data_IF_221412424848
#
_entry.id   IF_221412424848
#
_cell.length_a   1.000
_cell.length_b   1.000
_cell.length_c   1.000
_cell.angle_alpha   90.00
_cell.angle_beta   90.00
_cell.angle_gamma   90.00
#
_symmetry.space_group_name_H-M   'P 1'
#
loop_
_entity.id
_entity.type
_entity.pdbx_description
1 polymer ?
#
# COMPACT_ATOMS: atom_id res chain seq x y z
N UNK A 1 8.48 -89.24 9.66
CA UNK A 1 7.20 -88.05 9.06
C UNK A 1 7.33 -86.98 9.29
N UNK A 2 6.55 -86.26 8.52
CA UNK A 2 6.37 -84.55 8.37
C UNK A 2 5.82 -84.03 9.16
N UNK A 3 5.86 -82.43 9.61
CA UNK A 3 5.29 -81.47 10.09
C UNK A 3 5.87 -80.95 11.32
N UNK A 4 5.78 -79.30 10.58
CA UNK A 4 5.73 -78.06 10.42
C UNK A 4 5.30 -77.08 10.55
N UNK A 5 6.00 -76.30 10.57
CA UNK A 5 6.29 -74.80 11.01
C UNK A 5 4.86 -73.92 11.37
N UNK A 6 4.59 -73.49 12.73
CA UNK A 6 3.71 -72.50 12.79
C UNK A 6 4.57 -71.39 12.51
N UNK A 7 4.65 -70.28 11.27
CA UNK A 7 5.08 -69.48 10.84
C UNK A 7 3.28 -68.87 10.51
N UNK A 8 3.98 -67.50 11.30
CA UNK A 8 3.27 -66.29 10.83
C UNK A 8 1.76 -66.16 10.31
N UNK A 9 1.23 -66.16 11.05
CA UNK A 9 -0.55 -65.57 10.85
C UNK A 9 -0.32 -63.66 11.16
N UNK A 10 0.63 -63.48 11.68
CA UNK A 10 1.15 -62.33 12.30
C UNK A 10 0.85 -60.75 11.18
N UNK A 11 2.26 -61.44 10.44
CA UNK A 11 2.69 -60.91 9.09
C UNK A 11 2.01 -61.13 7.53
N UNK A 12 0.89 -61.64 7.58
CA UNK A 12 0.08 -62.17 6.64
C UNK A 12 -0.87 -60.88 6.67
N UNK A 13 -1.82 -60.42 7.80
CA UNK A 13 -2.49 -59.64 8.12
C UNK A 13 -1.75 -57.79 7.57
N UNK A 14 -0.69 -57.89 7.62
CA UNK A 14 0.27 -56.65 7.76
C UNK A 14 0.16 -56.35 6.56
N UNK A 15 0.51 -57.00 5.81
CA UNK A 15 0.88 -57.11 3.90
C UNK A 15 -0.06 -57.10 3.13
N UNK A 16 -1.51 -57.89 3.24
CA UNK A 16 -2.59 -57.80 2.73
C UNK A 16 -3.38 -56.20 3.04
N UNK A 17 -3.12 -55.10 3.43
CA UNK A 17 -3.69 -54.33 3.60
C UNK A 17 -2.45 -53.27 3.66
N UNK A 18 -1.53 -53.22 2.69
CA UNK A 18 -0.53 -52.85 1.54
C UNK A 18 -1.67 -51.41 0.77
N UNK A 19 -1.83 -50.21 2.13
CA UNK A 19 -2.73 -49.23 1.93
C UNK A 19 -2.60 -49.02 0.51
N UNK A 20 -2.84 -49.29 -0.77
CA UNK A 20 -3.29 -48.06 -1.87
C UNK A 20 -3.82 -47.15 -1.84
N UNK A 21 -2.54 -46.11 -1.59
CA UNK A 21 -2.42 -44.58 -1.28
C UNK A 21 -3.81 -44.00 -2.55
N UNK A 22 -4.68 -44.23 -1.79
CA UNK A 22 -6.13 -43.25 -2.43
C UNK A 22 -5.79 -42.14 -3.01
N UNK A 23 -6.59 -42.04 -4.07
CA UNK A 23 -5.98 -41.05 -5.24
C UNK A 23 -5.84 -39.54 -4.20
N UNK A 24 -4.64 -38.42 -4.73
CA UNK A 24 -4.49 -38.07 -3.53
C UNK A 24 -4.76 -36.59 -4.45
N UNK A 25 -5.27 -35.61 -3.44
CA UNK A 25 -5.12 -33.72 -4.23
C UNK A 25 -3.97 -33.64 -4.30
N UNK A 26 -3.52 -32.78 -6.02
CA UNK A 26 -2.14 -32.02 -5.94
C UNK A 26 -1.99 -31.00 -5.24
N UNK A 27 -0.79 -30.62 -4.99
CA UNK A 27 0.11 -29.80 -4.35
C UNK A 27 -0.67 -28.08 -4.29
N UNK A 28 -0.44 -27.29 -3.01
CA UNK A 28 -0.89 -26.12 -3.19
C UNK A 28 0.38 -25.01 -3.99
N UNK A 29 0.26 -24.59 -4.59
CA UNK A 29 1.18 -23.21 -4.88
C UNK A 29 0.94 -22.24 -4.55
N UNK A 30 2.54 -21.05 -4.73
CA UNK A 30 2.38 -19.77 -3.79
C UNK A 30 3.08 -19.40 -5.16
N UNK A 31 2.28 -18.16 -5.88
CA UNK A 31 3.04 -16.95 -6.46
C UNK A 31 2.77 -15.77 -5.87
N UNK A 32 3.95 -15.18 -6.18
CA UNK A 32 3.73 -13.40 -5.66
C UNK A 32 3.71 -12.58 -7.15
N UNK A 33 3.22 -11.58 -7.28
CA UNK A 33 2.74 -10.40 -7.81
C UNK A 33 3.13 -9.27 -7.51
N UNK A 34 3.57 -8.36 -8.28
CA UNK A 34 3.48 -6.58 -7.76
C UNK A 34 2.85 -5.90 -8.64
N UNK A 35 1.73 -5.28 -8.24
CA UNK A 35 1.40 -4.80 -8.97
C UNK A 35 1.27 -2.93 -8.70
N UNK A 36 1.48 -1.97 -9.23
CA UNK A 36 0.85 -0.28 -8.96
C UNK A 36 0.32 0.13 -7.78
N UNK A 37 0.01 0.89 -7.20
CA UNK A 37 -0.30 1.71 -6.00
C UNK A 37 -1.61 1.66 -6.66
N UNK A 38 -1.75 2.56 -8.22
CA UNK A 38 -3.14 2.73 -8.91
C UNK A 38 -3.91 1.59 -9.31
N UNK A 39 -3.13 0.42 -9.21
CA UNK A 39 -4.32 -1.19 -9.76
C UNK A 39 -3.95 -1.24 -8.26
N UNK A 40 -3.47 -1.36 -7.26
CA UNK A 40 -4.43 -1.97 -5.73
C UNK A 40 -5.50 -0.78 -5.16
N UNK A 41 -5.51 0.28 -5.40
CA UNK A 41 -6.78 1.15 -5.47
C UNK A 41 -8.04 0.73 -6.44
N UNK A 42 -7.75 0.53 -7.43
CA UNK A 42 -9.07 0.70 -8.53
C UNK A 42 -8.68 -0.87 -8.96
N UNK A 43 -8.23 -1.78 -7.95
CA UNK A 43 -8.30 -3.70 -8.78
C UNK A 43 -7.89 -3.78 -10.44
N UNK A 44 -7.02 -5.12 -10.55
CA UNK A 44 -6.78 -5.24 -12.08
C UNK A 44 -6.72 -6.74 -12.02
N UNK A 45 -6.49 -7.52 -13.41
CA UNK A 45 -6.48 -8.69 -13.87
C UNK A 45 -5.69 -8.68 -13.77
N UNK A 46 -5.05 -10.16 -13.38
CA UNK A 46 -3.74 -10.55 -13.35
C UNK A 46 -3.76 -12.31 -14.15
N UNK A 47 -2.86 -12.49 -14.99
CA UNK A 47 -2.65 -14.13 -15.53
C UNK A 47 -1.65 -14.38 -15.39
N UNK A 48 -1.66 -15.15 -14.46
CA UNK A 48 -0.83 -16.26 -14.16
C UNK A 48 -0.12 -17.63 -14.67
N UNK A 49 1.25 -17.63 -15.16
CA UNK A 49 1.45 -18.71 -15.65
C UNK A 49 1.34 -20.46 -14.60
N UNK A 50 0.23 -21.29 -14.61
CA UNK A 50 0.10 -22.69 -13.83
C UNK A 50 0.80 -23.65 -14.71
N UNK A 51 1.38 -24.80 -13.97
CA UNK A 51 1.49 -25.83 -14.73
C UNK A 51 0.26 -26.82 -15.53
N UNK A 52 -0.79 -26.42 -14.80
CA UNK A 52 -2.23 -26.43 -15.55
C UNK A 52 -2.46 -25.59 -16.40
N UNK A 53 -1.99 -24.72 -17.34
CA UNK A 53 -2.41 -23.62 -18.24
C UNK A 53 -2.01 -22.26 -17.53
N UNK A 54 -2.57 -21.24 -17.95
CA UNK A 54 -2.52 -19.84 -17.85
C UNK A 54 -3.88 -19.34 -16.64
N UNK A 55 -4.16 -18.84 -15.94
CA UNK A 55 -4.84 -18.55 -14.69
C UNK A 55 -4.72 -17.18 -14.60
N UNK A 56 -6.26 -16.64 -15.19
CA UNK A 56 -6.71 -15.13 -15.11
C UNK A 56 -7.35 -14.79 -13.97
N UNK A 57 -6.81 -13.98 -12.45
CA UNK A 57 -7.35 -13.92 -11.57
C UNK A 57 -7.89 -12.39 -11.66
N UNK A 58 -8.85 -12.33 -11.02
CA UNK A 58 -9.37 -10.58 -10.59
C UNK A 58 -8.82 -10.36 -8.66
N UNK A 59 -7.68 -9.50 -9.32
CA UNK A 59 -7.53 -8.80 -7.62
C UNK A 59 -8.49 -7.23 -7.04
N UNK A 60 -9.22 -7.83 -6.31
CA UNK A 60 -10.19 -6.50 -5.57
C UNK A 60 -9.63 -5.20 -5.38
N UNK A 61 -10.33 -4.21 -5.88
CA UNK A 61 -10.09 -2.75 -5.63
C UNK A 61 -9.58 -2.99 -3.77
N UNK A 62 -8.82 -1.55 -3.82
CA UNK A 62 -8.27 -1.48 -2.04
C UNK A 62 -7.72 -3.09 -1.28
N UNK A 63 -6.94 -3.46 -2.42
CA UNK A 63 -5.97 -4.26 -1.68
C UNK A 63 -5.00 -3.80 -1.21
N UNK A 64 -4.24 -4.21 0.09
CA UNK A 64 -3.15 -3.80 1.22
C UNK A 64 -1.90 -4.92 0.18
N UNK A 65 -0.82 -4.18 0.75
CA UNK A 65 0.17 -4.78 0.71
C UNK A 65 0.61 -5.90 1.35
N UNK A 66 1.13 -6.92 1.01
CA UNK A 66 1.25 -8.69 1.34
C UNK A 66 0.29 -9.00 1.19
N UNK A 67 -0.70 -9.29 1.08
CA UNK A 67 -2.63 -9.45 0.67
C UNK A 67 -2.01 -10.91 -0.27
N UNK A 68 -2.94 -12.01 0.76
CA UNK A 68 -2.86 -13.06 0.07
C UNK A 68 -4.25 -13.56 -0.54
N UNK A 69 -4.33 -13.58 -2.21
CA UNK A 69 -5.09 -14.57 -2.97
C UNK A 69 -5.19 -15.64 -2.73
N UNK A 70 -6.77 -17.00 -2.44
CA UNK A 70 -6.23 -18.01 -2.86
C UNK A 70 -7.66 -17.79 -4.25
N UNK A 71 -6.64 -18.98 -5.17
CA UNK A 71 -7.41 -19.25 -6.11
C UNK A 71 -7.75 -20.56 -6.10
N UNK A 72 -8.85 -21.33 -6.12
CA UNK A 72 -9.33 -22.79 -5.96
C UNK A 72 -9.03 -23.59 -7.06
N UNK A 73 -8.28 -24.51 -6.90
CA UNK A 73 -8.16 -25.59 -7.79
C UNK A 73 -7.09 -25.56 -8.85
N UNK A 74 -6.62 -24.01 -8.68
CA UNK A 74 -5.47 -24.13 -9.57
C UNK A 74 -4.31 -23.96 -9.40
N UNK A 75 -3.70 -25.07 -8.26
CA UNK A 75 -2.47 -25.23 -7.87
C UNK A 75 -2.07 -26.85 -8.87
N UNK A 76 -1.26 -27.68 -8.37
CA UNK A 76 -0.49 -28.78 -9.23
C UNK A 76 -1.66 -30.18 -9.19
N UNK A 77 -1.30 -30.47 -10.39
CA UNK A 77 -2.82 -31.82 -10.58
C UNK A 77 -2.20 -32.90 -10.00
N UNK A 78 -3.56 -33.44 -9.12
CA UNK A 78 -3.01 -34.53 -8.44
C UNK A 78 -4.16 -35.73 -8.92
N UNK A 79 -4.46 -36.78 -8.25
CA UNK A 79 -5.55 -37.97 -8.70
C UNK A 79 -6.55 -37.55 -7.90
N UNK A 80 -6.77 -37.28 -6.70
CA UNK A 80 -8.24 -36.49 -6.50
C UNK A 80 -8.04 -35.20 -6.59
N UNK A 81 -7.78 -35.16 -7.92
CA UNK A 81 -8.06 -32.89 -8.29
C UNK A 81 -7.10 -32.09 -7.85
N UNK A 82 -6.88 -31.00 -8.46
CA UNK A 82 -5.87 -29.86 -8.33
C UNK A 82 -5.75 -29.26 -6.95
N UNK A 83 -4.42 -28.85 -6.46
CA UNK A 83 -4.48 -27.93 -5.25
C UNK A 83 -4.81 -26.69 -5.37
N UNK A 84 -4.51 -25.80 -4.56
CA UNK A 84 -5.11 -24.47 -5.10
C UNK A 84 -3.43 -23.24 -5.26
N UNK A 85 -3.70 -22.08 -5.48
CA UNK A 85 -2.59 -21.04 -6.25
C UNK A 85 -2.61 -19.97 -4.49
N UNK A 86 -2.02 -19.63 -4.20
CA UNK A 86 -2.04 -18.67 -3.07
C UNK A 86 -0.92 -17.32 -3.92
N UNK A 87 -1.74 -16.49 -4.22
CA UNK A 87 -0.93 -15.40 -4.70
C UNK A 87 -0.37 -14.24 -3.87
N UNK A 88 0.47 -13.89 -3.74
CA UNK A 88 0.97 -13.05 -2.61
C UNK A 88 1.58 -11.70 -3.20
N UNK A 89 0.41 -10.79 -3.09
CA UNK A 89 0.47 -9.46 -3.73
C UNK A 89 1.44 -8.30 -3.41
N UNK A 90 2.78 -7.76 -3.81
CA UNK A 90 3.25 -6.75 -3.66
C UNK A 90 2.75 -5.37 -4.02
N UNK A 91 2.29 -4.24 -3.71
CA UNK A 91 2.15 -2.77 -4.11
C UNK A 91 3.31 -2.11 -4.12
N UNK A 92 3.80 -1.85 -5.38
CA UNK A 92 4.79 -0.81 -5.37
C UNK A 92 4.63 0.19 -5.18
N UNK A 93 5.61 1.20 -4.20
CA UNK A 93 5.23 2.75 -3.85
C UNK A 93 5.31 3.84 -5.07
N UNK A 94 4.58 4.32 -4.66
CA UNK A 94 3.56 5.79 -5.31
C UNK A 94 4.80 6.67 -5.06
N UNK A 95 5.21 7.74 -6.14
CA UNK A 95 6.32 8.65 -5.92
C UNK A 95 5.60 10.04 -5.16
N UNK A 96 4.18 10.06 -5.12
CA UNK A 96 3.33 11.40 -4.45
C UNK A 96 2.52 10.93 -3.29
N UNK A 97 2.13 9.77 -3.19
CA UNK A 97 1.25 9.26 -2.51
C UNK A 97 1.14 8.38 -1.36
N UNK A 98 0.68 8.07 -0.44
CA UNK A 98 0.45 7.12 0.83
C UNK A 98 -0.71 6.66 0.85
N UNK A 99 -0.65 5.11 1.52
CA UNK A 99 -2.15 5.04 1.91
C UNK A 99 -2.18 4.58 3.51
N UNK A 100 -3.17 5.19 4.11
CA UNK A 100 -3.29 4.65 5.71
C UNK A 100 -4.96 4.32 5.56
N UNK A 101 -5.27 3.47 5.91
CA UNK A 101 -6.32 2.92 5.57
C UNK A 101 -7.29 3.55 4.73
N UNK A 102 -8.60 3.75 4.54
CA UNK A 102 -9.10 4.20 3.48
C UNK A 102 -8.55 5.75 3.09
N UNK A 103 -7.54 6.29 3.69
CA UNK A 103 -6.99 7.49 3.41
C UNK A 103 -6.16 7.57 2.70
N UNK A 104 -6.06 9.02 1.59
CA UNK A 104 -4.64 8.60 0.52
C UNK A 104 -4.16 10.04 1.74
N UNK A 105 -2.51 10.14 1.13
CA UNK A 105 -1.45 10.76 2.08
C UNK A 105 -0.96 11.64 0.61
N UNK A 106 -0.50 12.54 1.00
CA UNK A 106 0.77 13.67 0.09
C UNK A 106 1.38 14.46 0.92
N UNK A 107 2.21 14.42 0.70
CA UNK A 107 3.13 16.05 0.95
C UNK A 107 3.07 16.65 -0.09
N UNK A 108 2.20 18.11 0.62
CA UNK A 108 2.18 19.17 -0.78
C UNK A 108 3.14 20.02 -0.31
N UNK A 109 4.44 20.49 -1.64
CA UNK A 109 5.20 21.95 -1.51
C UNK A 109 4.52 23.13 -1.50
N UNK A 110 4.45 23.70 -0.87
CA UNK A 110 4.27 25.12 -0.97
C UNK A 110 5.44 26.42 -0.64
N UNK A 111 4.88 27.26 -1.09
CA UNK A 111 5.87 28.50 -0.76
C UNK A 111 5.43 29.10 0.80
N UNK A 112 6.82 29.89 1.25
CA UNK A 112 6.55 30.70 2.65
C UNK A 112 5.56 31.66 2.34
N UNK A 113 5.23 32.32 1.30
CA UNK A 113 4.20 33.85 1.19
C UNK A 113 2.81 32.91 1.13
N UNK A 114 2.62 31.81 0.59
CA UNK A 114 1.43 31.20 0.65
C UNK A 114 0.86 30.67 2.05
N UNK A 115 2.23 29.79 2.34
CA UNK A 115 1.82 29.55 3.84
C UNK A 115 1.31 30.78 5.17
N UNK A 116 2.19 31.78 4.71
CA UNK A 116 2.03 32.81 5.85
C UNK A 116 0.61 33.98 5.40
N UNK A 117 0.75 33.99 4.12
CA UNK A 117 -0.65 34.72 3.41
C UNK A 117 -2.08 34.24 3.31
N UNK A 118 -1.69 33.16 3.27
CA UNK A 118 -3.22 31.69 2.77
C UNK A 118 -3.06 31.86 0.65
N UNK A 119 -3.66 31.10 0.70
CA UNK A 119 -3.86 30.82 -0.77
C UNK A 119 -4.61 30.03 -1.36
N UNK A 120 -5.69 30.25 -2.63
CA UNK A 120 -5.95 28.83 -3.22
C UNK A 120 -5.07 28.19 -3.78
N UNK A 121 -4.55 26.72 -3.40
CA UNK A 121 -3.57 26.40 -4.17
C UNK A 121 -4.38 24.58 -5.10
N UNK A 122 -3.90 24.25 -5.95
CA UNK A 122 -4.06 23.34 -6.55
C UNK A 122 -3.38 21.97 -6.17
N UNK A 123 -4.49 20.47 -5.75
CA UNK A 123 -3.77 19.86 -5.34
C UNK A 123 -4.28 18.24 -6.06
N UNK A 124 -3.10 17.61 -6.88
CA UNK A 124 -3.15 16.33 -7.53
C UNK A 124 -4.06 15.58 -6.97
N UNK A 125 -5.04 14.76 -7.54
CA UNK A 125 -5.44 13.68 -6.85
C UNK A 125 -5.32 11.87 -7.54
N UNK A 126 -5.32 11.03 -6.95
CA UNK A 126 -5.29 10.16 -7.28
C UNK A 126 -6.02 9.35 -9.02
N UNK A 127 -7.38 10.19 -9.20
CA UNK A 127 -7.86 9.97 -10.09
C UNK A 127 -7.07 10.89 -11.51
N UNK A 128 -6.12 11.54 -11.18
CA UNK A 128 -5.85 12.55 -11.92
C UNK A 128 -6.66 13.91 -12.49
N UNK A 129 -7.60 14.23 -11.46
CA UNK A 129 -7.89 15.80 -11.66
C UNK A 129 -7.24 16.43 -10.26
N UNK A 130 -7.02 17.49 -10.78
CA UNK A 130 -6.90 18.27 -9.59
C UNK A 130 -7.69 18.99 -8.84
N UNK A 131 -7.84 19.96 -7.56
CA UNK A 131 -8.50 19.96 -6.32
C UNK A 131 -8.39 21.11 -5.83
N UNK A 132 -8.69 22.58 -6.11
CA UNK A 132 -8.67 23.40 -5.25
C UNK A 132 -8.54 23.50 -3.69
N UNK A 133 -7.63 23.70 -2.79
CA UNK A 133 -7.01 23.43 -1.13
C UNK A 133 -7.17 24.92 -0.93
N UNK A 134 -8.37 25.33 0.01
CA UNK A 134 -7.65 26.42 0.45
C UNK A 134 -7.13 26.82 1.74
N UNK A 135 -5.96 26.98 1.62
CA UNK A 135 -4.78 27.38 2.54
C UNK A 135 -5.00 28.51 3.55
N UNK A 136 -5.73 28.06 4.98
CA UNK A 136 -5.79 29.63 5.70
C UNK A 136 -3.92 30.13 5.70
N UNK A 137 -4.15 31.55 6.16
CA UNK A 137 -3.07 31.85 6.73
C UNK A 137 -2.39 31.63 7.95
N UNK A 138 -1.26 31.64 7.84
CA UNK A 138 -0.79 31.20 9.47
C UNK A 138 -0.73 29.62 9.15
N UNK A 139 -0.44 28.97 8.02
CA UNK A 139 -0.43 27.56 8.10
C UNK A 139 1.06 27.35 8.32
N UNK A 140 0.95 26.20 9.63
CA UNK A 140 2.60 25.40 10.11
C UNK A 140 2.57 24.71 9.10
N UNK A 141 4.49 24.96 8.67
CA UNK A 141 4.94 23.35 8.06
C UNK A 141 4.61 22.47 8.59
N UNK A 142 4.07 21.49 8.17
CA UNK A 142 3.56 20.33 8.91
C UNK A 142 1.84 19.84 9.10
N UNK A 143 1.58 21.11 8.73
CA UNK A 143 0.21 20.92 9.11
C UNK A 143 -0.30 20.02 8.09
N UNK A 144 -1.11 18.87 8.54
CA UNK A 144 -2.08 18.16 7.60
C UNK A 144 -3.63 18.77 7.22
N UNK A 145 -4.02 18.84 6.48
CA UNK A 145 -4.92 19.60 5.89
C UNK A 145 -5.92 18.34 5.27
N UNK A 146 -7.17 18.31 5.57
CA UNK A 146 -8.43 17.18 4.63
C UNK A 146 -9.08 17.23 3.57
N UNK A 147 -9.03 16.96 2.69
CA UNK A 147 -9.63 17.17 1.13
C UNK A 147 -10.97 16.15 1.69
N UNK A 148 -12.09 16.30 1.48
CA UNK A 148 -12.81 15.26 2.16
C UNK A 148 -13.49 14.26 0.68
N UNK A 149 -13.72 13.22 0.62
CA UNK A 149 -14.26 11.96 -0.28
C UNK A 149 -12.84 11.99 -1.49
N UNK A 150 -11.79 12.48 -1.00
CA UNK A 150 -10.37 12.06 -2.52
C UNK A 150 -9.60 11.39 -1.74
N UNK A 151 -10.54 10.39 -0.78
CA UNK A 151 -9.36 9.24 -0.78
C UNK A 151 -9.83 8.28 -1.29
N UNK A 152 -10.04 6.59 -0.41
CA UNK A 152 -10.21 5.19 -1.73
C UNK A 152 -11.34 5.13 -1.58
N UNK A 153 -12.75 4.57 -2.46
CA UNK A 153 -13.61 4.69 -2.37
C UNK A 153 -13.73 3.09 -2.63
N UNK A 154 -14.61 2.53 -1.92
CA UNK A 154 -15.00 1.27 -0.93
C UNK A 154 -16.42 0.68 -1.90
N UNK A 155 -16.70 -0.34 -1.66
CA UNK A 155 -17.58 -1.33 -2.37
C UNK A 155 -18.76 -0.58 -2.18
N UNK A 156 -18.93 -0.03 -0.64
CA UNK A 156 -20.48 0.04 -0.21
C UNK A 156 -20.97 2.02 -0.88
N UNK A 157 -19.79 2.27 -1.55
CA UNK A 157 -19.98 4.08 -2.35
C UNK A 157 -19.57 5.01 -1.27
N UNK A 158 -18.74 4.36 0.11
CA UNK A 158 -18.33 5.38 0.61
C UNK A 158 -16.80 5.86 0.81
N UNK A 159 -16.49 7.18 0.27
CA UNK A 159 -15.18 7.28 0.13
C UNK A 159 -13.79 7.76 1.69
N UNK A 160 -12.62 7.20 1.61
CA UNK A 160 -12.07 8.15 2.41
C UNK A 160 -11.62 9.52 2.27
N UNK A 161 -10.47 9.94 2.72
CA UNK A 161 -9.94 11.37 2.85
C UNK A 161 -8.83 11.35 2.05
N UNK A 162 -8.64 12.72 1.51
CA UNK A 162 -7.05 13.20 1.10
C UNK A 162 -6.41 13.90 1.80
N UNK A 163 -5.36 13.16 2.49
CA UNK A 163 -4.39 14.23 3.37
C UNK A 163 -3.55 15.02 3.65
N UNK A 164 -3.06 15.87 3.18
CA UNK A 164 -2.36 16.76 2.64
C UNK A 164 -0.88 17.65 3.44
N UNK A 165 -0.13 16.85 3.54
CA UNK A 165 0.39 17.45 5.04
C UNK A 165 1.38 18.69 3.48
N UNK A 166 1.06 19.98 4.49
CA UNK A 166 2.47 21.22 3.94
C UNK A 166 3.54 21.62 4.16
N UNK A 167 4.49 20.93 3.20
CA UNK A 167 5.78 21.05 3.47
C UNK A 167 5.89 22.55 2.81
N UNK A 168 6.95 23.58 3.48
CA UNK A 168 7.17 24.87 3.06
C UNK A 168 8.36 24.41 2.30
N UNK A 169 8.58 24.92 1.17
CA UNK A 169 9.54 24.71 0.29
C UNK A 169 10.28 26.08 0.23
N UNK A 170 12.08 25.33 0.26
CA UNK A 170 12.82 27.36 0.44
C UNK A 170 13.77 27.01 -0.80
N UNK A 171 13.73 28.00 -1.68
CA UNK A 171 14.25 28.12 -3.04
C UNK A 171 15.98 27.67 -2.46
N UNK A 172 16.72 27.16 -3.23
CA UNK A 172 18.06 27.04 -2.90
C UNK A 172 18.77 28.63 -3.63
N UNK A 173 18.23 29.74 -4.44
CA UNK A 173 18.90 30.52 -5.25
C UNK A 173 17.55 31.53 -4.94
N UNK A 174 17.84 32.89 -4.10
CA UNK A 174 17.00 34.32 -4.04
C UNK A 174 17.95 35.60 -4.77
N UNK A 175 17.85 36.13 -5.72
CA UNK A 175 18.24 37.09 -6.57
C UNK A 175 17.00 38.29 -6.70
N UNK A 176 18.09 39.22 -7.32
CA UNK A 176 17.03 40.72 -7.24
C UNK A 176 16.08 41.57 -6.91
N UNK A 177 14.94 41.62 -7.08
CA UNK A 177 13.67 42.36 -6.59
C UNK A 177 13.47 41.11 -4.94
N UNK A 178 13.49 39.66 -5.05
CA UNK A 178 12.96 38.79 -4.34
C UNK A 178 13.74 38.89 -2.85
N UNK A 179 15.18 39.19 -3.45
CA UNK A 179 16.01 39.12 -2.44
C UNK A 179 15.89 40.28 -1.20
N UNK A 180 15.45 41.46 -2.21
CA UNK A 180 15.33 42.63 -1.94
C UNK A 180 13.60 42.63 -0.48
N UNK A 181 12.89 41.83 -1.16
CA UNK A 181 11.79 41.62 -0.36
C UNK A 181 11.77 40.87 0.45
N UNK A 182 12.93 40.01 0.92
CA UNK A 182 12.99 39.20 2.04
C UNK A 182 14.37 40.02 2.89
N UNK A 183 14.81 40.63 2.70
CA UNK A 183 15.55 41.42 3.94
C UNK A 183 14.87 42.58 4.31
N UNK A 184 13.64 42.78 3.35
CA UNK A 184 12.86 44.43 4.42
C UNK A 184 11.86 43.24 5.09
N UNK A 185 11.56 42.00 4.67
CA UNK A 185 10.68 41.33 5.44
C UNK A 185 11.42 40.73 6.81
N UNK A 186 13.20 40.50 6.80
CA UNK A 186 13.85 40.55 7.44
C UNK A 186 13.56 41.29 9.05
N UNK A 187 13.61 42.82 8.37
CA UNK A 187 14.26 43.99 9.25
C UNK A 187 12.91 44.06 9.93
N UNK A 188 11.44 43.89 9.32
CA UNK A 188 10.49 44.22 9.89
C UNK A 188 10.54 42.90 11.28
N UNK A 189 10.83 41.66 10.84
CA UNK A 189 10.53 40.49 11.57
C UNK A 189 11.35 40.36 12.79
N UNK A 190 12.32 41.28 13.58
CA UNK A 190 13.13 40.82 13.88
C UNK A 190 12.61 40.57 15.41
N UNK A 191 11.78 40.74 15.71
CA UNK A 191 11.28 40.67 16.64
C UNK A 191 11.01 39.44 17.45
N UNK A 192 10.66 38.58 16.29
CA UNK A 192 9.86 37.02 16.63
C UNK A 192 11.46 35.83 16.40
N UNK A 193 12.16 35.61 17.84
CA UNK A 193 12.61 34.22 17.01
C UNK A 193 12.30 32.69 17.63
N UNK A 194 11.81 32.31 16.38
CA UNK A 194 11.48 30.70 16.20
C UNK A 194 12.06 29.49 17.46
N UNK A 195 13.15 30.08 17.67
CA UNK A 195 13.94 29.02 18.67
C UNK A 195 14.23 28.92 20.11
N UNK A 196 13.68 30.76 20.71
CA UNK A 196 13.25 31.01 22.01
C UNK A 196 12.63 30.03 23.03
N UNK A 197 11.89 29.22 22.18
CA UNK A 197 11.16 27.94 23.40
C UNK A 197 11.96 26.85 23.18
N UNK A 198 12.38 26.86 22.07
CA UNK A 198 13.68 25.32 22.23
C UNK A 198 14.48 25.60 22.98
N UNK A 199 15.27 27.04 23.17
CA UNK A 199 16.45 27.06 23.68
C UNK A 199 15.54 27.08 25.44
N UNK A 200 14.63 27.59 25.94
CA UNK A 200 13.95 27.52 27.21
C UNK A 200 14.35 25.48 27.52
N UNK A 201 13.49 25.13 26.72
CA UNK A 201 13.19 23.90 26.97
C UNK A 201 14.07 22.48 27.44
N UNK A 202 15.63 23.33 25.98
CA UNK A 202 16.94 22.75 26.22
C UNK A 202 17.68 22.91 27.73
N UNK A 203 17.49 24.02 28.67
CA UNK A 203 18.17 24.38 29.74
C UNK A 203 17.18 23.78 30.57
N UNK A 204 15.76 23.42 30.54
CA UNK A 204 15.03 22.27 31.87
C UNK A 204 15.37 21.11 31.98
#
# INVERSE_FOLDING_TARGET
FSAGGFGDLGDIFGNLFGGQRGPRRGADMQAQATISFRESINGTQLTFNSPSGPVTTKIPAGVNDGAKIRVRGKGAPGEAGPGDLYITINVAAHSVFSRKEENLLLTLPVTFPEAALGADISVPTLSGEEVTLRLPAGTANGKTLRIKGRGITRKDGSAGDLLVTIEVSVPQRVDGKAKRALESYQEESKGADPREELRKRARS
#
